data_IF_637729097190
#
_entry.id   IF_637729097190
#
_cell.length_a   1.000
_cell.length_b   1.000
_cell.length_c   1.000
_cell.angle_alpha   90.00
_cell.angle_beta   90.00
_cell.angle_gamma   90.00
#
_symmetry.space_group_name_H-M   'P 1'
#
loop_
_entity.id
_entity.type
_entity.pdbx_description
1 polymer ?
#
# COMPACT_ATOMS: atom_id res chain seq x y z
N UNK A 1 25.87 -1.21 17.62
CA UNK A 1 25.54 -1.71 16.02
C UNK A 1 24.21 -1.29 15.62
N UNK A 2 24.64 -0.15 14.76
CA UNK A 2 22.74 0.19 14.20
C UNK A 2 22.97 -0.26 12.86
N UNK A 3 21.78 -1.31 12.84
CA UNK A 3 21.66 -1.78 11.68
C UNK A 3 20.53 -0.45 11.16
N UNK A 4 21.33 0.27 10.22
CA UNK A 4 20.46 0.94 9.33
C UNK A 4 19.75 0.03 8.04
N UNK A 5 18.87 -0.42 8.00
CA UNK A 5 18.08 -0.37 6.95
C UNK A 5 18.03 0.30 5.50
N UNK A 6 18.73 0.03 5.02
CA UNK A 6 18.66 0.71 3.40
C UNK A 6 17.45 0.60 2.87
N UNK A 7 16.15 1.69 2.96
CA UNK A 7 14.96 1.22 2.38
C UNK A 7 15.31 1.68 0.84
N UNK A 8 15.22 0.98 0.19
CA UNK A 8 15.65 0.80 -1.55
C UNK A 8 14.16 0.80 -2.35
N UNK A 9 14.16 2.23 -2.18
CA UNK A 9 12.66 2.70 -3.17
C UNK A 9 13.00 1.82 -4.74
N UNK A 10 12.37 1.15 -5.27
CA UNK A 10 11.95 0.96 -6.52
C UNK A 10 11.28 1.25 -7.41
N UNK A 11 11.48 1.78 -8.34
CA UNK A 11 10.54 1.27 -9.76
C UNK A 11 9.98 0.06 -10.70
N UNK A 12 8.79 -0.18 -10.88
CA UNK A 12 8.74 -1.67 -11.50
C UNK A 12 7.78 -0.80 -12.35
N UNK A 13 8.27 -0.16 -13.88
CA UNK A 13 7.56 0.00 -15.24
C UNK A 13 6.63 -1.20 -15.33
N UNK A 14 5.76 -1.28 -16.18
CA UNK A 14 4.46 -1.91 -16.42
C UNK A 14 3.93 -1.01 -17.77
N UNK A 15 4.23 -1.98 -18.77
CA UNK A 15 3.78 -1.37 -20.07
C UNK A 15 2.61 -0.79 -20.67
N UNK A 16 2.25 -0.02 -21.16
CA UNK A 16 0.85 0.63 -21.14
C UNK A 16 0.12 0.32 -19.94
N UNK A 17 0.87 1.08 -18.64
CA UNK A 17 0.19 1.02 -17.53
C UNK A 17 -0.64 2.51 -17.34
N UNK A 18 -2.10 2.28 -17.12
CA UNK A 18 -3.11 3.31 -17.20
C UNK A 18 -2.47 4.86 -16.61
N UNK A 19 -2.11 5.66 -17.29
CA UNK A 19 -1.52 7.03 -16.79
C UNK A 19 -3.28 7.61 -15.56
N UNK A 20 -3.09 8.02 -14.39
CA UNK A 20 -4.72 8.40 -13.91
C UNK A 20 -4.47 9.53 -14.56
N UNK A 21 -5.89 10.14 -15.38
CA UNK A 21 -6.21 11.52 -15.89
C UNK A 21 -7.78 11.04 -15.27
N UNK A 22 -8.63 12.21 -16.25
CA UNK A 22 -9.88 12.47 -16.05
C UNK A 22 -10.80 10.91 -16.55
N UNK A 23 -10.56 9.88 -16.79
CA UNK A 23 -10.81 8.41 -16.67
C UNK A 23 -10.62 7.35 -15.82
N UNK A 24 -11.47 7.33 -14.85
CA UNK A 24 -11.19 6.24 -13.55
C UNK A 24 -11.28 4.94 -13.97
N UNK A 25 -12.13 5.09 -15.05
CA UNK A 25 -12.33 3.17 -15.26
C UNK A 25 -11.43 2.06 -15.07
N UNK A 26 -10.28 2.43 -16.10
CA UNK A 26 -9.33 1.81 -16.33
C UNK A 26 -8.56 1.52 -14.97
N UNK A 27 -8.21 2.51 -14.67
CA UNK A 27 -7.49 2.29 -13.26
C UNK A 27 -8.08 1.83 -12.17
N UNK A 28 -9.20 1.72 -11.91
CA UNK A 28 -10.03 0.94 -11.39
C UNK A 28 -10.23 -0.84 -11.13
N UNK A 29 -9.85 -0.68 -12.43
CA UNK A 29 -9.49 -2.67 -13.09
C UNK A 29 -8.53 -2.67 -12.57
N UNK A 30 -7.08 -2.06 -13.38
CA UNK A 30 -5.80 -2.06 -13.58
C UNK A 30 -5.18 -2.26 -11.87
N UNK A 31 -5.61 -1.91 -11.09
CA UNK A 31 -5.03 -1.65 -9.65
C UNK A 31 -5.24 -2.84 -8.55
N UNK A 32 -6.55 -3.64 -8.61
CA UNK A 32 -6.57 -4.42 -8.37
C UNK A 32 -6.42 -5.56 -8.60
N UNK A 33 -6.25 -5.52 -9.87
CA UNK A 33 -6.10 -6.93 -10.49
C UNK A 33 -4.59 -7.24 -10.41
N UNK A 34 -3.20 -6.38 -10.11
CA UNK A 34 -2.16 -6.72 -10.12
C UNK A 34 -1.30 -6.09 -8.21
N UNK A 35 -2.29 -5.66 -7.72
CA UNK A 35 -1.95 -5.46 -6.09
C UNK A 35 -3.33 -5.80 -5.58
N UNK A 36 -2.94 -6.50 -4.22
CA UNK A 36 -3.84 -6.19 -3.41
C UNK A 36 -3.49 -6.33 -1.88
N UNK A 37 -4.07 -6.35 -0.59
CA UNK A 37 -3.78 -6.46 1.20
C UNK A 37 -4.75 -7.20 1.42
N UNK A 38 -5.33 -8.11 0.58
CA UNK A 38 -5.74 -9.31 1.00
C UNK A 38 -5.12 -10.56 1.73
N UNK A 39 -5.54 -11.15 2.84
CA UNK A 39 -5.17 -12.42 3.59
C UNK A 39 -5.73 -13.21 2.61
N UNK A 40 -5.24 -14.01 2.18
CA UNK A 40 -5.45 -15.59 1.50
C UNK A 40 -5.64 -16.81 2.63
N UNK A 41 -6.77 -17.72 2.40
CA UNK A 41 -7.52 -18.70 2.95
C UNK A 41 -6.40 -19.12 3.36
N UNK A 42 -5.91 -19.64 4.49
CA UNK A 42 -4.89 -20.75 4.83
C UNK A 42 -4.83 -22.36 4.66
N UNK A 43 -6.26 -22.44 4.16
CA UNK A 43 -6.43 -23.87 3.76
C UNK A 43 -6.20 -24.17 2.27
N UNK A 44 -6.88 -23.09 1.32
CA UNK A 44 -6.63 -22.55 0.32
C UNK A 44 -5.43 -22.39 -0.49
N UNK A 45 -4.67 -21.37 0.09
CA UNK A 45 -3.38 -20.61 -0.21
C UNK A 45 -2.47 -21.02 0.61
N UNK A 46 -2.03 -22.00 1.55
CA UNK A 46 -1.18 -21.73 2.27
C UNK A 46 -0.50 -20.83 2.32
N UNK A 47 0.62 -21.15 1.62
CA UNK A 47 2.14 -20.79 1.14
C UNK A 47 1.78 -19.11 0.94
N UNK A 48 0.98 -18.42 0.45
CA UNK A 48 0.88 -17.13 0.40
C UNK A 48 0.79 -16.45 1.61
N UNK A 49 -0.87 -17.39 2.33
CA UNK A 49 -1.03 -16.77 3.75
C UNK A 49 0.16 -16.96 4.91
N UNK A 50 1.05 -17.98 4.38
CA UNK A 50 2.15 -17.30 5.31
C UNK A 50 3.30 -16.00 5.02
N UNK A 51 2.88 -16.29 3.94
CA UNK A 51 4.26 -14.95 3.42
C UNK A 51 3.31 -13.68 3.52
N UNK A 52 2.06 -13.58 3.64
CA UNK A 52 1.34 -12.44 3.38
C UNK A 52 1.17 -12.21 5.42
N UNK A 53 0.87 -12.96 6.32
CA UNK A 53 0.94 -12.79 7.52
C UNK A 53 2.33 -12.49 8.28
N UNK A 54 3.54 -12.95 7.41
CA UNK A 54 4.85 -12.97 7.85
C UNK A 54 5.42 -11.49 7.48
N UNK A 55 5.64 -11.47 6.16
CA UNK A 55 6.03 -10.58 5.69
C UNK A 55 5.08 -8.79 5.54
N UNK A 56 3.69 -8.80 5.38
CA UNK A 56 3.42 -7.98 4.80
C UNK A 56 2.01 -7.14 6.36
N UNK A 57 2.53 -8.01 7.29
CA UNK A 57 1.94 -7.24 8.31
C UNK A 57 2.33 -6.51 8.80
N UNK A 58 1.78 -4.91 8.92
CA UNK A 58 2.65 -4.07 9.80
C UNK A 58 2.59 -4.05 11.07
N UNK A 59 3.31 -4.01 12.12
CA UNK A 59 3.77 -4.03 13.67
C UNK A 59 4.56 -2.36 13.48
N UNK A 60 3.43 -1.71 14.41
CA UNK A 60 3.87 -0.65 14.50
C UNK A 60 5.01 -0.67 15.85
N UNK A 61 6.47 -0.06 15.51
CA UNK A 61 7.71 0.14 16.31
C UNK A 61 7.79 1.92 16.44
N UNK A 62 8.33 1.89 17.44
CA UNK A 62 8.69 3.46 18.31
C UNK A 62 9.28 4.43 17.41
N UNK A 63 9.87 4.04 15.63
CA UNK A 63 10.46 4.81 14.84
C UNK A 63 8.92 4.61 13.94
N UNK A 64 7.94 3.69 13.80
CA UNK A 64 7.24 4.30 12.81
C UNK A 64 5.92 5.18 13.12
N UNK A 65 6.14 5.49 14.64
CA UNK A 65 5.06 6.35 15.68
C UNK A 65 5.67 7.38 15.44
N UNK A 66 4.73 8.48 14.69
CA UNK A 66 5.35 9.81 14.77
C UNK A 66 4.46 11.28 15.90
N UNK A 67 4.46 12.07 16.00
CA UNK A 67 3.52 12.92 16.93
C UNK A 67 2.80 14.20 15.92
N UNK A 68 1.75 13.57 15.53
CA UNK A 68 0.95 14.92 14.84
C UNK A 68 0.15 16.07 15.36
N UNK A 69 0.73 17.19 15.65
CA UNK A 69 0.21 18.18 15.58
C UNK A 69 -1.74 18.23 15.47
N UNK A 70 -2.90 18.12 16.15
CA UNK A 70 -4.14 17.97 15.58
C UNK A 70 -4.75 19.56 16.18
N UNK A 71 -4.81 20.27 16.15
CA UNK A 71 -5.05 21.81 16.95
C UNK A 71 -4.41 22.12 17.57
N UNK A 72 -4.93 21.75 19.04
CA UNK A 72 -3.61 22.56 20.16
C UNK A 72 -3.22 20.92 20.98
N UNK A 73 -3.51 19.87 20.35
CA UNK A 73 -2.99 18.66 21.22
C UNK A 73 -2.19 18.01 20.31
N UNK A 74 -1.77 16.96 20.67
CA UNK A 74 -0.26 16.02 19.79
C UNK A 74 -0.97 14.72 19.93
N UNK A 75 -0.87 13.95 18.70
CA UNK A 75 -1.65 12.46 19.02
C UNK A 75 0.03 11.54 18.07
N UNK A 76 -0.38 11.05 18.61
CA UNK A 76 0.93 9.63 18.11
C UNK A 76 -0.38 8.81 16.75
N UNK A 77 0.58 9.01 16.16
CA UNK A 77 0.24 8.28 14.76
C UNK A 77 1.35 7.31 13.89
N UNK A 78 1.07 6.30 12.95
CA UNK A 78 1.90 5.57 12.93
C UNK A 78 2.10 6.75 11.27
N UNK A 79 3.60 6.78 10.57
CA UNK A 79 3.96 7.40 9.68
C UNK A 79 3.41 6.94 8.41
N UNK A 80 3.22 5.53 8.59
CA UNK A 80 2.38 4.86 7.51
C UNK A 80 1.70 4.87 7.12
N UNK A 81 0.24 5.76 8.11
CA UNK A 81 -0.84 5.83 8.25
C UNK A 81 -1.85 4.32 8.61
N UNK A 82 -0.85 3.61 9.19
CA UNK A 82 -2.35 2.12 9.44
C UNK A 82 -2.55 2.67 10.70
N UNK A 83 -3.63 2.04 11.32
CA UNK A 83 -4.13 1.24 10.32
C UNK A 83 -5.05 2.22 9.10
N UNK A 84 -5.16 1.25 7.70
CA UNK A 84 -5.48 1.99 6.72
C UNK A 84 -6.90 1.33 7.24
N UNK A 85 -8.04 2.39 6.72
CA UNK A 85 -9.43 2.16 7.09
C UNK A 85 -9.73 1.38 6.22
N UNK A 86 -11.36 0.71 6.65
CA UNK A 86 -11.99 -0.54 6.06
C UNK A 86 -12.94 0.40 4.95
N UNK A 87 -12.77 -0.85 3.69
CA UNK A 87 -13.40 0.10 2.31
C UNK A 87 -14.07 -1.22 1.68
N UNK A 88 -15.61 -0.93 0.76
CA UNK A 88 -16.17 -2.16 0.49
C UNK A 88 -15.91 -2.74 -0.92
N UNK A 89 -14.84 -1.08 -1.70
CA UNK A 89 -14.88 -1.20 -2.84
C UNK A 89 -13.11 -0.09 -3.20
N UNK A 90 -12.43 -0.58 -4.09
CA UNK A 90 -11.64 0.83 -4.31
C UNK A 90 -12.24 1.78 -4.11
N UNK A 91 -10.98 2.58 -3.64
CA UNK A 91 -11.72 3.99 -3.99
C UNK A 91 -10.18 4.85 -4.91
N UNK A 92 -10.25 5.85 -5.88
CA UNK A 92 -9.84 6.69 -6.67
C UNK A 92 -9.73 7.56 -6.16
N UNK A 93 -8.46 8.30 -5.50
CA UNK A 93 -9.06 10.03 -5.28
C UNK A 93 -8.67 10.97 -6.55
N UNK A 94 -9.48 11.93 -6.66
CA UNK A 94 -9.28 13.12 -7.33
C UNK A 94 -7.34 13.12 -7.32
N UNK A 95 -6.65 13.17 -8.58
CA UNK A 95 -5.33 12.87 -8.65
C UNK A 95 -4.19 14.69 -8.32
N UNK A 96 -5.41 15.26 -8.65
CA UNK A 96 -4.43 17.02 -8.43
C UNK A 96 -4.43 17.21 -7.04
N UNK A 97 -5.80 16.90 -6.38
CA UNK A 97 -6.13 17.31 -5.11
C UNK A 97 -4.72 15.99 -4.39
N UNK A 98 -4.66 14.82 -4.76
CA UNK A 98 -3.84 13.62 -4.06
C UNK A 98 -2.25 14.58 -4.17
N UNK A 99 -1.56 14.88 -5.55
CA UNK A 99 -0.57 15.37 -5.53
C UNK A 99 -0.46 16.64 -4.89
N UNK A 100 -1.32 18.06 -4.60
CA UNK A 100 -1.22 18.66 -4.09
C UNK A 100 -0.74 18.88 -2.25
N UNK A 101 -1.52 17.58 -1.84
CA UNK A 101 -1.47 17.03 -0.73
C UNK A 101 -0.67 15.76 0.17
N UNK A 102 -0.09 15.27 -1.07
CA UNK A 102 1.09 14.48 -1.17
C UNK A 102 0.40 13.17 -0.64
N UNK A 103 -1.43 13.02 -0.75
CA UNK A 103 -1.80 11.82 -0.24
C UNK A 103 -1.82 10.52 -1.22
N UNK A 104 -2.06 9.46 -0.60
CA UNK A 104 -2.71 8.60 -1.28
C UNK A 104 -3.46 8.77 -2.21
N UNK A 105 -3.29 8.07 -3.83
CA UNK A 105 -3.92 8.29 -4.96
C UNK A 105 -4.74 7.09 -5.11
N UNK A 106 -5.14 6.04 -4.48
CA UNK A 106 -6.11 5.12 -4.55
C UNK A 106 -6.22 4.33 -3.07
N UNK A 107 -6.71 4.08 -2.82
CA UNK A 107 -7.32 2.77 -1.49
C UNK A 107 -8.24 1.70 -2.00
N UNK A 108 -6.75 0.34 -1.98
CA UNK A 108 -7.82 -1.02 -2.96
C UNK A 108 -9.16 -1.18 -1.03
N UNK A 109 -10.04 -1.95 -1.42
CA UNK A 109 -11.11 -2.57 -0.63
C UNK A 109 -10.38 -3.33 0.65
N UNK A 110 -10.92 -2.91 1.64
CA UNK A 110 -10.14 -3.95 3.07
C UNK A 110 -11.24 -3.97 4.00
N UNK A 111 -11.35 -5.49 4.39
CA UNK A 111 -11.79 -5.43 5.72
C UNK A 111 -11.12 -5.28 7.14
N UNK A 112 -11.66 -5.65 7.95
CA UNK A 112 -11.00 -5.27 9.26
C UNK A 112 -9.56 -6.21 9.75
N UNK A 113 -9.76 -6.92 9.46
CA UNK A 113 -7.98 -8.10 9.20
C UNK A 113 -7.39 -7.49 8.77
N UNK A 114 -7.19 -6.73 7.04
CA UNK A 114 -6.17 -6.47 6.42
C UNK A 114 -6.34 -4.84 6.61
N UNK A 115 -6.39 -4.17 7.65
CA UNK A 115 -6.02 -2.80 8.09
C UNK A 115 -4.91 -2.53 8.43
N UNK A 116 -3.95 -3.68 8.51
CA UNK A 116 -2.63 -3.84 9.17
C UNK A 116 -1.47 -4.41 7.92
N UNK A 117 -2.20 -4.89 6.28
CA UNK A 117 -1.46 -5.06 5.57
C UNK A 117 -1.05 -4.09 4.38
N UNK A 118 0.48 -4.53 4.23
CA UNK A 118 0.71 -3.40 3.41
C UNK A 118 0.16 -3.82 1.76
N UNK A 119 0.07 -3.15 0.95
CA UNK A 119 -0.24 -2.98 -0.73
C UNK A 119 0.97 -4.43 -0.91
N UNK A 120 0.72 -5.60 -1.58
CA UNK A 120 1.47 -6.30 -2.42
C UNK A 120 1.16 -6.76 -3.68
N UNK A 121 1.80 -7.28 -4.44
CA UNK A 121 1.43 -8.34 -5.74
C UNK A 121 1.87 -9.65 -5.33
N UNK A 122 0.91 -10.90 -5.54
CA UNK A 122 1.32 -11.92 -4.98
C UNK A 122 1.84 -12.53 -5.83
N UNK A 123 2.43 -12.48 -7.17
CA UNK A 123 3.87 -13.17 -7.69
C UNK A 123 4.81 -12.41 -7.15
N UNK A 124 5.30 -11.61 -7.17
CA UNK A 124 6.41 -10.73 -6.52
C UNK A 124 6.35 -10.74 -4.62
N UNK A 125 5.69 -10.99 -4.20
CA UNK A 125 5.52 -11.39 -2.66
C UNK A 125 6.07 -13.13 -3.13
N UNK A 126 5.53 -13.85 -4.03
CA UNK A 126 6.29 -15.36 -4.14
C UNK A 126 7.75 -15.24 -4.73
N UNK A 127 8.08 -14.28 -5.35
CA UNK A 127 9.80 -14.52 -5.56
C UNK A 127 10.63 -13.44 -4.70
N UNK A 128 10.07 -12.67 -3.94
CA UNK A 128 10.79 -11.28 -3.23
C UNK A 128 10.58 -12.17 -1.87
N UNK A 129 9.75 -12.79 -1.12
CA UNK A 129 10.07 -13.47 0.25
C UNK A 129 10.35 -12.37 1.40
N UNK A 130 10.20 -11.13 1.18
CA UNK A 130 10.33 -10.17 2.21
C UNK A 130 9.19 -9.10 2.14
N UNK A 131 9.12 -8.28 3.05
CA UNK A 131 8.65 -6.89 3.28
C UNK A 131 8.40 -6.48 1.85
N UNK A 132 7.43 -6.02 0.98
CA UNK A 132 7.23 -5.10 0.16
C UNK A 132 5.80 -3.52 0.49
N UNK A 133 6.25 -2.65 0.10
CA UNK A 133 5.31 -1.27 -0.04
C UNK A 133 5.02 -0.77 -1.17
N UNK A 134 4.22 -1.43 -2.23
CA UNK A 134 3.75 -1.46 -3.54
C UNK A 134 3.03 0.02 -3.37
N UNK A 135 3.03 0.79 -4.27
CA UNK A 135 2.55 1.90 -4.72
C UNK A 135 2.52 2.26 -5.60
N UNK A 136 0.74 2.14 -6.65
CA UNK A 136 0.99 3.02 -8.04
C UNK A 136 1.26 4.29 -8.17
N UNK A 137 2.13 4.73 -9.14
CA UNK A 137 2.85 5.91 -9.12
C UNK A 137 1.42 6.55 -10.58
N UNK A 138 0.74 7.73 -10.68
CA UNK A 138 -0.12 8.26 -11.53
C UNK A 138 0.16 8.99 -12.73
N UNK A 139 1.61 9.32 -12.29
CA UNK A 139 2.38 10.29 -13.39
C UNK A 139 2.96 9.82 -13.91
N UNK A 140 3.13 10.56 -15.51
CA UNK A 140 4.32 9.44 -16.51
C UNK A 140 5.79 9.47 -15.62
N UNK A 141 5.97 8.91 -14.85
CA UNK A 141 7.78 8.44 -14.58
C UNK A 141 8.31 8.20 -16.12
N UNK A 142 8.31 8.87 -17.07
CA UNK A 142 9.26 8.89 -17.95
C UNK A 142 10.43 9.32 -17.76
N UNK A 143 11.72 8.89 -18.04
CA UNK A 143 12.87 10.00 -18.31
C UNK A 143 12.87 10.54 -19.45
#
# INVERSE_FOLDING_TARGET
>A
MSNAWSASLSHLWIENAPVVGNNCPEVCCFIPDRMTCYIPDSNTLPDLNFLVTKYQMHKCSKYCKGNIKVGKTYVSRCRFDLPIPVRNSICINDVQNSLKSCNKIYYLKRNEKEVQVNDYNPLLLQLWRANLDLQYIAERSFP
#
